data_IF_889360072486
#
_entry.id   IF_889360072486
#
_cell.length_a   1.000
_cell.length_b   1.000
_cell.length_c   1.000
_cell.angle_alpha   90.00
_cell.angle_beta   90.00
_cell.angle_gamma   90.00
#
_symmetry.space_group_name_H-M   'P 1'
#
loop_
_entity.id
_entity.type
_entity.pdbx_description
1 polymer ?
#
# COMPACT_ATOMS: atom_id res chain seq x y z
N UNK A 1 -23.56 2.89 -16.65
CA UNK A 1 -21.90 2.74 -16.42
C UNK A 1 -21.04 3.84 -16.23
N UNK A 2 -21.50 4.86 -17.48
CA UNK A 2 -20.89 6.15 -17.71
C UNK A 2 -21.40 7.16 -16.83
N UNK A 3 -22.47 7.23 -16.12
CA UNK A 3 -23.03 8.35 -15.45
C UNK A 3 -21.57 8.68 -13.87
N UNK A 4 -21.31 7.07 -13.17
CA UNK A 4 -20.77 6.46 -12.38
C UNK A 4 -19.85 7.67 -12.63
N UNK A 5 -18.39 7.11 -13.80
CA UNK A 5 -16.97 7.60 -13.64
C UNK A 5 -17.09 9.36 -13.95
N UNK A 6 -17.94 9.75 -14.54
CA UNK A 6 -17.91 11.08 -14.21
C UNK A 6 -18.06 11.88 -12.65
N UNK A 7 -18.43 10.83 -11.66
CA UNK A 7 -18.81 11.66 -10.17
C UNK A 7 -17.54 10.89 -10.02
N UNK A 8 -16.28 10.30 -10.09
CA UNK A 8 -15.22 9.86 -9.66
C UNK A 8 -13.82 10.84 -10.37
N UNK A 9 -14.38 11.50 -11.46
CA UNK A 9 -13.73 11.98 -12.20
C UNK A 9 -12.75 14.01 -11.26
N UNK A 10 -11.91 14.04 -11.39
CA UNK A 10 -11.37 15.06 -11.28
C UNK A 10 -11.57 16.68 -11.88
N UNK A 11 -12.42 17.52 -11.54
CA UNK A 11 -12.58 18.68 -12.29
C UNK A 11 -10.87 19.52 -12.95
N UNK A 12 -9.96 18.99 -12.71
CA UNK A 12 -8.45 19.67 -12.90
C UNK A 12 -8.29 18.56 -13.70
N UNK A 13 -7.43 17.66 -13.67
CA UNK A 13 -7.08 16.75 -14.16
C UNK A 13 -7.56 15.82 -15.54
N UNK A 14 -9.39 15.69 -15.04
CA UNK A 14 -10.22 15.19 -15.93
C UNK A 14 -10.12 13.30 -15.61
N UNK A 15 -9.40 12.98 -14.69
CA UNK A 15 -8.89 11.62 -14.62
C UNK A 15 -9.66 11.43 -13.57
N UNK A 16 -9.59 10.04 -13.38
CA UNK A 16 -10.56 9.30 -11.51
C UNK A 16 -9.28 9.94 -10.41
N UNK A 17 -10.31 10.29 -9.19
CA UNK A 17 -9.48 10.81 -8.24
C UNK A 17 -8.03 10.12 -7.82
N UNK A 18 -6.85 10.93 -7.64
CA UNK A 18 -5.92 10.11 -7.06
C UNK A 18 -5.55 11.14 -5.56
N UNK A 19 -5.46 10.48 -4.53
CA UNK A 19 -5.28 10.94 -3.20
C UNK A 19 -6.47 12.22 -3.24
N UNK A 20 -7.84 12.42 -3.03
CA UNK A 20 -8.46 13.05 -2.73
C UNK A 20 -8.66 13.65 -1.68
N UNK A 21 -7.95 14.87 -1.93
CA UNK A 21 -8.70 15.98 -0.81
C UNK A 21 -9.77 16.66 -0.40
N UNK A 22 -10.25 16.88 0.84
CA UNK A 22 -11.79 17.11 1.06
C UNK A 22 -11.41 18.72 1.57
N UNK A 23 -11.96 19.26 1.05
CA UNK A 23 -12.22 20.93 0.89
C UNK A 23 -12.73 21.36 2.04
N UNK A 24 -12.87 22.38 2.76
CA UNK A 24 -13.75 22.94 3.43
C UNK A 24 -14.93 23.37 2.57
N UNK A 25 -15.14 23.23 1.23
CA UNK A 25 -16.33 23.84 0.39
C UNK A 25 -16.77 22.28 -0.12
N UNK A 26 -16.29 21.19 0.83
CA UNK A 26 -17.03 19.78 0.67
C UNK A 26 -17.03 19.52 -0.64
N UNK A 27 -15.85 19.79 -1.68
CA UNK A 27 -15.59 19.12 -2.63
C UNK A 27 -14.31 18.63 -2.64
N UNK A 28 -14.33 17.92 -3.76
CA UNK A 28 -12.80 17.37 -3.61
C UNK A 28 -11.86 17.57 -4.64
N UNK A 29 -10.88 17.52 -4.94
CA UNK A 29 -9.56 17.77 -5.44
C UNK A 29 -8.25 16.59 -5.30
N UNK A 30 -7.64 16.71 -6.66
CA UNK A 30 -6.88 15.76 -5.97
C UNK A 30 -5.53 16.34 -5.68
N UNK A 31 -4.69 15.49 -5.14
CA UNK A 31 -3.53 16.33 -3.61
C UNK A 31 -2.48 16.96 -5.19
N UNK A 32 -2.48 16.21 -5.79
CA UNK A 32 -1.58 16.95 -6.57
C UNK A 32 -1.81 18.29 -7.58
N UNK A 33 -3.41 18.33 -7.99
CA UNK A 33 -4.13 19.55 -8.21
C UNK A 33 -4.38 20.25 -7.81
N UNK A 34 -4.54 20.03 -6.06
CA UNK A 34 -4.11 21.60 -5.50
C UNK A 34 -2.84 21.65 -5.17
N UNK A 35 -1.42 21.01 -5.39
CA UNK A 35 -0.09 21.72 -5.30
C UNK A 35 -0.25 22.49 -6.96
N UNK A 36 -0.69 22.15 -7.73
CA UNK A 36 -0.22 23.21 -8.92
C UNK A 36 -1.07 23.91 -9.04
N UNK A 37 -2.17 24.59 -8.57
CA UNK A 37 -3.30 25.40 -8.10
C UNK A 37 -2.44 26.27 -7.46
N UNK A 38 -2.08 26.16 -5.98
CA UNK A 38 -1.07 26.77 -5.27
C UNK A 38 0.08 27.18 -5.72
N UNK A 39 0.65 26.42 -6.77
CA UNK A 39 1.78 27.02 -7.28
C UNK A 39 1.73 27.96 -8.11
N UNK A 40 0.48 27.78 -8.62
CA UNK A 40 0.34 29.36 -9.67
C UNK A 40 -0.24 30.33 -9.32
N UNK A 41 -0.85 29.96 -7.87
CA UNK A 41 -1.30 31.70 -7.27
C UNK A 41 -0.06 32.01 -6.27
N UNK A 42 0.91 31.45 -5.99
CA UNK A 42 2.12 31.58 -5.69
C UNK A 42 3.09 32.68 -6.56
N UNK A 43 2.83 32.01 -8.18
CA UNK A 43 3.54 32.64 -9.22
C UNK A 43 2.99 33.98 -9.69
N UNK A 44 1.77 34.21 -8.89
CA UNK A 44 1.29 36.12 -9.42
C UNK A 44 1.44 36.93 -8.11
N UNK A 45 2.36 36.26 -7.12
CA UNK A 45 2.20 37.16 -5.38
C UNK A 45 3.43 37.59 -5.70
N UNK A 46 4.19 38.42 -6.05
CA UNK A 46 5.70 38.42 -6.23
C UNK A 46 5.96 38.66 -4.60
N UNK A 47 5.43 38.22 -3.55
CA UNK A 47 5.40 38.03 -2.05
C UNK A 47 6.20 37.07 -1.75
N UNK A 48 7.51 36.94 -0.47
CA UNK A 48 8.37 35.89 0.08
C UNK A 48 7.14 35.23 1.26
N UNK A 49 5.51 35.50 0.79
CA UNK A 49 4.97 35.05 1.87
C UNK A 49 4.36 33.71 1.33
N UNK A 50 4.10 32.56 2.72
CA UNK A 50 3.57 31.30 1.78
C UNK A 50 2.05 31.41 1.79
N UNK A 51 1.42 31.12 0.31
CA UNK A 51 0.76 31.43 0.02
C UNK A 51 -0.71 30.08 0.76
N UNK A 52 -1.55 30.55 1.22
CA UNK A 52 -2.06 29.65 2.66
C UNK A 52 -3.68 29.68 1.91
N UNK A 53 -3.79 30.01 0.68
CA UNK A 53 -4.92 30.19 0.27
C UNK A 53 -4.97 29.73 -1.43
N UNK A 54 -5.94 28.89 -2.05
CA UNK A 54 -6.89 28.91 -3.22
C UNK A 54 -7.94 29.03 -3.59
N UNK A 55 -8.57 29.40 -4.66
CA UNK A 55 -10.03 29.22 -5.18
C UNK A 55 -10.14 27.48 -5.31
N UNK A 56 -11.11 27.45 -4.43
CA UNK A 56 -11.74 26.06 -5.55
C UNK A 56 -12.52 25.75 -6.91
N UNK A 57 -11.98 24.93 -7.70
CA UNK A 57 -12.26 24.83 -8.97
C UNK A 57 -13.36 25.04 -9.32
N UNK A 58 -14.20 24.10 -8.49
CA UNK A 58 -15.54 23.55 -8.43
C UNK A 58 -16.33 24.75 -7.90
N UNK A 59 -16.25 25.49 -7.07
CA UNK A 59 -16.97 26.46 -6.92
C UNK A 59 -16.81 27.75 -6.52
N UNK A 60 -15.47 27.98 -6.43
CA UNK A 60 -14.72 28.78 -6.67
C UNK A 60 -14.52 29.45 -5.42
N UNK A 61 -15.51 29.29 -4.44
CA UNK A 61 -14.95 29.39 -2.73
C UNK A 61 -13.35 29.34 -2.28
N UNK A 62 -12.62 30.28 -1.52
CA UNK A 62 -11.55 30.28 -1.27
C UNK A 62 -11.38 29.28 -0.10
N UNK A 63 -10.43 28.52 -0.03
CA UNK A 63 -9.88 27.51 0.67
C UNK A 63 -8.59 27.52 1.79
N UNK A 64 -8.89 28.09 2.63
CA UNK A 64 -7.70 28.58 3.46
C UNK A 64 -6.79 27.36 4.30
N UNK A 65 -5.51 27.93 4.48
CA UNK A 65 -5.07 26.33 5.44
C UNK A 65 -4.11 27.27 6.34
N UNK A 66 -3.47 26.44 7.44
CA UNK A 66 -2.42 27.03 8.57
C UNK A 66 -1.64 27.30 7.83
N UNK A 67 -0.67 28.27 7.91
CA UNK A 67 0.93 28.71 7.69
C UNK A 67 1.96 27.78 8.25
N UNK A 68 2.63 27.15 7.33
CA UNK A 68 3.51 26.29 7.69
C UNK A 68 3.23 25.06 7.33
N UNK A 69 2.10 24.35 7.38
CA UNK A 69 1.40 23.14 7.03
C UNK A 69 0.91 23.07 5.70
N UNK A 70 0.82 24.15 4.90
CA UNK A 70 0.17 24.33 3.68
C UNK A 70 -0.80 22.67 3.27
N UNK A 71 -0.98 22.44 2.09
CA UNK A 71 -2.26 21.22 2.15
C UNK A 71 -2.49 20.42 3.03
N UNK A 72 -1.02 19.51 3.40
CA UNK A 72 -0.63 18.53 4.72
C UNK A 72 -2.33 19.02 5.19
N UNK A 73 -2.47 20.12 6.12
CA UNK A 73 -3.58 20.73 6.50
C UNK A 73 -5.24 19.84 6.34
N UNK A 74 -5.29 19.62 5.08
CA UNK A 74 -6.71 19.50 4.52
C UNK A 74 -6.43 17.57 4.01
N UNK A 75 -8.22 17.27 4.83
CA UNK A 75 -8.32 15.97 5.12
C UNK A 75 -8.35 15.14 3.81
N UNK A 76 -7.56 14.30 4.01
CA UNK A 76 -7.99 12.70 2.42
C UNK A 76 -9.05 12.28 2.98
N UNK A 77 -10.08 12.06 1.69
CA UNK A 77 -11.54 11.59 1.52
C UNK A 77 -11.61 10.16 0.64
N UNK A 78 -10.85 9.47 2.39
CA UNK A 78 -11.04 8.04 2.20
C UNK A 78 -11.87 7.19 1.49
N UNK A 79 -13.20 7.83 1.94
CA UNK A 79 -13.76 7.09 1.07
C UNK A 79 -14.51 6.97 -0.35
N UNK A 80 -14.05 8.65 -0.51
CA UNK A 80 -14.09 8.71 -2.04
C UNK A 80 -12.68 7.37 -2.74
N UNK A 81 -11.76 7.83 -2.15
CA UNK A 81 -10.62 6.43 -2.62
C UNK A 81 -10.79 4.88 -2.61
N UNK A 82 -11.74 4.61 -1.61
CA UNK A 82 -12.05 3.46 -1.72
C UNK A 82 -13.02 2.94 -2.33
N UNK A 83 -14.12 3.83 -2.54
CA UNK A 83 -15.31 4.02 -3.95
C UNK A 83 -15.07 3.78 -5.62
N UNK A 84 -13.63 4.17 -5.47
CA UNK A 84 -12.79 4.09 -6.67
C UNK A 84 -12.36 3.00 -6.94
N UNK A 85 -11.50 2.29 -5.67
CA UNK A 85 -11.04 1.59 -5.50
C UNK A 85 -11.96 -0.04 -6.10
N UNK A 86 -13.43 0.43 -5.58
CA UNK A 86 -14.07 -0.81 -5.70
C UNK A 86 -14.80 -0.57 -7.43
N UNK A 87 -15.11 0.51 -7.47
CA UNK A 87 -15.15 0.89 -9.16
C UNK A 87 -14.10 0.49 -10.28
N UNK A 88 -13.24 0.72 -9.59
CA UNK A 88 -11.84 -0.11 -10.58
C UNK A 88 -11.92 -1.36 -10.51
N UNK A 89 -12.27 -2.37 -9.40
CA UNK A 89 -12.04 -3.94 -9.46
C UNK A 89 -13.53 -4.55 -10.08
N UNK A 90 -14.72 -3.46 -10.00
CA UNK A 90 -16.04 -3.66 -10.78
C UNK A 90 -15.44 -4.28 -12.50
N UNK A 91 -14.82 -3.22 -12.59
CA UNK A 91 -14.87 -3.05 -14.63
C UNK A 91 -13.33 -4.00 -14.91
N UNK A 92 -12.82 -4.75 -13.68
CA UNK A 92 -12.00 -6.16 -14.79
C UNK A 92 -10.65 -5.35 -15.05
N UNK A 93 -10.49 -4.37 -14.49
CA UNK A 93 -9.76 -3.43 -15.11
C UNK A 93 -8.25 -3.84 -14.69
N UNK A 94 -7.43 -5.49 -14.91
CA UNK A 94 -6.39 -5.62 -14.45
C UNK A 94 -5.08 -4.63 -14.91
N UNK A 95 -5.57 -4.28 -15.91
CA UNK A 95 -4.65 -2.98 -17.01
C UNK A 95 -4.31 -1.51 -15.58
N UNK A 96 -5.22 -1.55 -15.12
CA UNK A 96 -5.51 0.29 -14.48
C UNK A 96 -5.19 -0.37 -13.04
N UNK A 97 -5.21 -1.54 -12.93
CA UNK A 97 -4.41 -1.52 -11.28
C UNK A 97 -2.91 -1.33 -11.25
N UNK A 98 -2.26 -2.03 -12.63
CA UNK A 98 -0.52 -1.64 -12.78
C UNK A 98 -0.29 -0.24 -13.11
N UNK A 99 -1.23 0.46 -14.08
CA UNK A 99 -0.67 1.57 -14.01
C UNK A 99 -0.87 2.87 -13.04
N UNK A 100 -2.31 2.70 -12.44
CA UNK A 100 -2.39 3.41 -11.36
C UNK A 100 -2.03 2.99 -10.27
N UNK A 101 -1.57 2.02 -10.05
CA UNK A 101 -0.65 1.87 -8.96
C UNK A 101 0.74 2.23 -8.81
N UNK A 102 1.31 2.01 -10.29
CA UNK A 102 3.14 2.08 -10.16
C UNK A 102 2.74 3.92 -10.12
N UNK A 103 1.42 4.55 -10.39
CA UNK A 103 1.97 6.15 -9.95
C UNK A 103 1.98 6.51 -8.14
N UNK A 104 1.28 5.70 -7.69
CA UNK A 104 0.85 5.54 -6.60
C UNK A 104 1.79 5.20 -5.36
N UNK A 105 2.92 4.33 -5.84
CA UNK A 105 3.94 3.48 -5.48
C UNK A 105 5.36 4.41 -5.28
N UNK A 106 5.58 5.15 -6.15
CA UNK A 106 6.55 6.64 -6.00
C UNK A 106 6.13 7.33 -4.87
N UNK A 107 4.96 7.89 -4.84
CA UNK A 107 4.41 8.72 -3.35
C UNK A 107 4.46 8.19 -2.56
N UNK A 108 4.52 6.86 -2.12
CA UNK A 108 4.47 5.88 -0.57
C UNK A 108 6.29 5.96 -0.21
N UNK A 109 6.94 6.61 -1.27
CA UNK A 109 8.34 7.01 -0.90
C UNK A 109 8.91 7.30 0.33
N UNK A 110 7.35 8.20 1.25
CA UNK A 110 7.48 8.64 2.18
C UNK A 110 7.18 7.93 3.73
N UNK A 111 6.75 6.71 3.23
CA UNK A 111 6.19 5.76 4.19
C UNK A 111 6.93 5.67 4.68
N UNK A 112 8.16 5.66 6.12
CA UNK A 112 8.76 5.12 6.83
C UNK A 112 8.61 3.76 6.62
N UNK A 113 9.18 3.09 6.78
CA UNK A 113 8.80 1.06 7.13
C UNK A 113 8.18 1.61 8.06
N UNK A 114 7.56 0.61 8.47
CA UNK A 114 7.09 0.25 10.33
C UNK A 114 8.06 -0.56 10.99
N UNK A 115 8.86 0.03 11.93
CA UNK A 115 9.82 -0.92 12.36
C UNK A 115 9.43 -2.15 12.54
N UNK A 116 10.66 -2.59 12.28
CA UNK A 116 10.76 -4.53 12.87
C UNK A 116 11.23 -4.73 14.13
N UNK A 117 10.06 -5.50 14.78
CA UNK A 117 10.95 -4.98 16.93
C UNK A 117 11.88 -6.37 16.48
N UNK A 118 12.34 -6.73 18.08
CA UNK A 118 13.12 -7.82 18.28
C UNK A 118 12.05 -8.74 18.52
N UNK A 119 12.09 -10.03 18.14
CA UNK A 119 11.64 -11.06 18.23
C UNK A 119 11.54 -12.08 20.03
N UNK A 120 12.76 -11.70 20.40
CA UNK A 120 13.51 -12.17 21.56
C UNK A 120 13.69 -11.01 23.00
N UNK A 121 12.56 -10.18 22.57
CA UNK A 121 12.80 -9.01 23.92
C UNK A 121 11.67 -9.37 24.46
N UNK A 122 11.63 -10.10 26.04
CA UNK A 122 10.07 -9.95 27.02
C UNK A 122 9.78 -8.51 27.13
N UNK A 123 10.43 -7.17 26.56
CA UNK A 123 9.60 -6.03 26.68
C UNK A 123 8.56 -5.55 26.19
N UNK A 124 8.03 -4.87 26.48
CA UNK A 124 6.45 -4.44 26.76
C UNK A 124 6.41 -3.12 26.49
N UNK A 125 6.44 -2.39 25.12
CA UNK A 125 6.59 -2.59 23.70
C UNK A 125 7.76 -3.19 23.21
N UNK A 126 7.88 -4.24 22.44
CA UNK A 126 9.68 -4.99 21.98
C UNK A 126 10.45 -3.69 21.33
N UNK A 127 11.96 -3.60 21.81
CA UNK A 127 12.44 -2.91 20.86
C UNK A 127 12.57 -2.95 19.67
N UNK A 128 13.12 -1.59 19.14
CA UNK A 128 13.35 -1.84 17.24
C UNK A 128 14.34 -3.39 17.18
N UNK A 129 14.49 -3.91 15.93
CA UNK A 129 15.36 -4.77 15.37
C UNK A 129 16.07 -4.11 14.42
N UNK A 130 18.07 -4.44 15.05
CA UNK A 130 18.74 -3.81 14.11
C UNK A 130 19.40 -4.80 13.25
N UNK A 131 19.09 -6.06 12.94
CA UNK A 131 19.69 -6.97 12.46
C UNK A 131 18.73 -8.62 12.34
N UNK A 132 18.26 -8.36 11.06
CA UNK A 132 17.60 -10.43 11.13
C UNK A 132 18.56 -11.18 10.52
N UNK A 133 19.18 -12.24 11.28
CA UNK A 133 19.63 -13.71 10.45
C UNK A 133 18.85 -14.11 9.64
N UNK A 134 19.66 -14.65 8.39
CA UNK A 134 19.25 -15.43 7.28
C UNK A 134 18.42 -16.46 7.52
N UNK A 135 19.85 -17.27 8.67
CA UNK A 135 19.93 -18.70 9.09
C UNK A 135 18.78 -19.09 9.96
N UNK A 136 18.48 -18.23 11.23
CA UNK A 136 17.79 -18.75 12.37
C UNK A 136 16.34 -17.72 11.95
N UNK A 137 15.82 -16.68 10.99
CA UNK A 137 14.83 -16.15 10.29
C UNK A 137 13.99 -15.34 11.07
N UNK A 138 14.93 -14.96 12.29
CA UNK A 138 14.39 -13.89 13.14
C UNK A 138 15.10 -12.53 13.63
N UNK A 139 14.48 -11.77 13.80
CA UNK A 139 14.67 -10.36 13.87
C UNK A 139 15.32 -10.13 15.47
N UNK A 140 16.79 -9.24 15.54
CA UNK A 140 17.49 -8.92 17.45
C UNK A 140 17.16 -7.61 17.22
N UNK A 141 17.27 -7.28 18.44
CA UNK A 141 17.74 -5.69 18.70
C UNK A 141 19.55 -5.76 18.61
N UNK A 142 19.94 -4.68 19.15
CA UNK A 142 21.73 -4.79 19.34
C UNK A 142 21.96 -5.73 20.38
N UNK A 143 21.21 -5.32 21.47
CA UNK A 143 21.49 -6.19 22.39
C UNK A 143 21.11 -7.80 22.39
N UNK A 144 20.43 -7.72 21.87
CA UNK A 144 19.94 -9.86 21.99
C UNK A 144 20.81 -10.44 20.65
N UNK A 145 21.63 -9.42 19.46
CA UNK A 145 22.41 -10.33 18.33
C UNK A 145 23.42 -10.14 19.16
N UNK A 146 23.72 -9.68 20.07
CA UNK A 146 25.35 -9.53 20.93
C UNK A 146 25.10 -10.96 21.81
N UNK A 147 24.28 -11.22 22.17
CA UNK A 147 23.95 -12.39 23.24
C UNK A 147 23.61 -13.73 22.84
N UNK A 148 22.97 -13.39 21.22
CA UNK A 148 22.67 -14.50 20.66
C UNK A 148 23.37 -14.77 19.59
N UNK A 149 24.18 -14.27 18.90
CA UNK A 149 25.29 -14.20 18.09
C UNK A 149 26.32 -13.22 18.40
N UNK A 150 27.15 -13.72 19.23
CA UNK A 150 28.40 -13.41 19.52
C UNK A 150 29.59 -13.49 18.59
N UNK A 151 29.95 -12.19 18.53
CA UNK A 151 31.03 -12.47 16.90
C UNK A 151 32.47 -13.39 17.17
N UNK A 152 32.66 -13.82 18.51
CA UNK A 152 33.36 -14.78 19.33
C UNK A 152 33.45 -15.56 19.24
N UNK A 153 32.54 -16.51 19.08
CA UNK A 153 31.95 -17.67 18.69
C UNK A 153 32.11 -18.31 17.36
N UNK A 154 32.88 -19.38 17.23
CA UNK A 154 32.81 -19.95 15.71
C UNK A 154 31.50 -20.61 15.38
N UNK A 155 30.80 -20.80 16.21
CA UNK A 155 29.26 -21.61 15.69
C UNK A 155 28.43 -20.08 14.97
N UNK A 156 28.50 -19.30 15.12
CA UNK A 156 27.22 -18.22 14.62
C UNK A 156 28.14 -17.37 13.92
N UNK A 157 29.39 -17.22 13.34
CA UNK A 157 30.15 -16.78 11.84
C UNK A 157 29.40 -16.91 10.92
N UNK A 158 28.96 -18.47 11.24
CA UNK A 158 28.09 -18.71 9.30
C UNK A 158 26.95 -17.69 9.18
N UNK A 159 25.97 -17.45 10.12
CA UNK A 159 24.78 -16.71 10.13
C UNK A 159 25.03 -15.86 9.58
N UNK A 160 24.19 -15.32 8.64
CA UNK A 160 24.33 -13.76 7.81
C UNK A 160 23.47 -12.79 8.09
N UNK A 161 23.88 -12.07 9.07
CA UNK A 161 23.18 -11.40 9.59
C UNK A 161 23.35 -10.07 8.48
N UNK A 162 21.56 -9.60 7.75
CA UNK A 162 21.42 -8.39 7.28
C UNK A 162 20.70 -7.24 8.07
N UNK A 163 20.49 -6.08 7.39
CA UNK A 163 19.15 -4.69 7.83
C UNK A 163 18.08 -5.76 8.00
N UNK A 164 17.36 -5.23 8.58
CA UNK A 164 15.93 -5.27 9.10
C UNK A 164 15.00 -5.54 8.28
N UNK A 165 14.71 -6.28 7.12
CA UNK A 165 13.95 -7.01 5.99
C UNK A 165 12.92 -7.26 7.19
N UNK A 166 11.84 -6.42 7.02
CA UNK A 166 10.65 -6.92 7.12
C UNK A 166 10.52 -8.25 5.99
N UNK A 167 9.94 -9.19 7.07
CA UNK A 167 10.06 -10.80 6.02
C UNK A 167 9.31 -10.82 5.40
N UNK A 168 9.93 -10.52 4.09
CA UNK A 168 9.29 -10.89 2.25
C UNK A 168 8.78 -11.92 2.58
N UNK A 169 7.43 -12.16 3.05
CA UNK A 169 6.12 -13.05 2.76
C UNK A 169 6.72 -14.14 1.87
N UNK A 170 7.57 -15.03 1.74
CA UNK A 170 7.62 -15.83 0.60
C UNK A 170 6.41 -16.12 -0.67
N UNK A 171 6.11 -14.97 -1.34
CA UNK A 171 4.84 -15.44 -2.25
C UNK A 171 5.36 -16.64 -2.84
N UNK A 172 4.10 -17.51 -2.57
CA UNK A 172 4.33 -18.42 -3.43
C UNK A 172 4.06 -18.42 -4.77
N UNK A 173 5.15 -18.88 -5.68
CA UNK A 173 4.96 -18.88 -6.93
C UNK A 173 4.46 -19.86 -7.61
N UNK A 174 3.62 -20.18 -8.32
CA UNK A 174 2.74 -21.40 -9.08
C UNK A 174 4.44 -22.06 -10.00
N UNK A 175 3.97 -23.78 -9.17
CA UNK A 175 4.98 -24.58 -9.95
C UNK A 175 5.18 -24.56 -11.38
N UNK A 176 3.88 -24.28 -12.13
CA UNK A 176 3.87 -24.60 -13.41
C UNK A 176 4.10 -23.28 -14.35
N UNK A 177 3.98 -22.33 -13.61
CA UNK A 177 4.14 -20.61 -13.68
C UNK A 177 4.95 -19.63 -12.95
N UNK A 178 6.52 -19.98 -13.28
CA UNK A 178 7.35 -19.34 -11.91
C UNK A 178 6.83 -18.00 -11.92
N UNK A 179 6.59 -16.74 -12.57
CA UNK A 179 6.42 -15.67 -13.00
C UNK A 179 4.83 -15.26 -11.94
N UNK A 180 4.17 -16.25 -11.81
CA UNK A 180 2.26 -16.25 -11.46
C UNK A 180 2.25 -16.07 -9.82
N UNK A 181 1.88 -15.59 -9.20
CA UNK A 181 1.60 -15.31 -7.67
C UNK A 181 0.30 -16.44 -7.55
N UNK A 182 0.50 -17.68 -6.32
CA UNK A 182 -0.58 -18.25 -5.96
C UNK A 182 -1.40 -17.28 -5.30
N UNK A 183 -2.56 -17.24 -6.13
CA UNK A 183 -3.73 -16.23 -5.44
C UNK A 183 -5.03 -16.58 -4.93
N UNK A 184 -5.19 -17.68 -5.55
CA UNK A 184 -6.80 -18.45 -5.99
C UNK A 184 -6.85 -19.81 -5.40
N UNK A 185 -7.69 -20.56 -4.86
CA UNK A 185 -8.12 -21.52 -4.39
C UNK A 185 -9.16 -22.53 -5.36
N UNK A 186 -8.07 -23.79 -6.01
CA UNK A 186 -9.27 -24.50 -6.62
C UNK A 186 -9.93 -25.75 -5.94
N UNK A 187 -11.92 -25.40 -5.40
CA UNK A 187 -12.42 -25.75 -5.16
C UNK A 187 -13.00 -27.28 -5.01
N UNK A 188 -12.17 -27.56 -6.51
CA UNK A 188 -12.45 -28.85 -7.09
C UNK A 188 -10.98 -29.74 -7.03
N UNK A 189 -10.04 -29.37 -6.98
CA UNK A 189 -8.56 -30.12 -6.99
C UNK A 189 -8.01 -29.84 -5.49
N UNK A 190 -8.78 -28.69 -4.77
CA UNK A 190 -8.35 -28.91 -3.26
C UNK A 190 -7.27 -28.36 -3.27
N UNK A 191 -6.37 -27.64 -3.77
CA UNK A 191 -5.13 -27.16 -3.93
C UNK A 191 -5.05 -25.23 -4.28
N UNK A 192 -3.83 -25.06 -4.15
CA UNK A 192 -3.66 -23.57 -4.59
C UNK A 192 -3.28 -23.47 -5.52
N UNK A 193 -3.96 -22.51 -6.49
CA UNK A 193 -3.47 -22.30 -8.19
C UNK A 193 -3.40 -20.39 -8.57
N UNK A 194 -2.27 -20.54 -9.67
CA UNK A 194 -2.63 -18.81 -10.36
C UNK A 194 -3.36 -18.48 -10.89
N UNK A 195 -3.33 -17.17 -11.55
CA UNK A 195 -4.52 -16.67 -12.63
C UNK A 195 -4.31 -17.47 -13.95
N UNK A 196 -2.68 -17.76 -14.25
CA UNK A 196 -2.94 -18.85 -15.20
C UNK A 196 -3.10 -20.19 -15.77
N UNK A 197 -3.26 -21.29 -14.23
CA UNK A 197 -3.97 -22.35 -13.90
C UNK A 197 -5.42 -22.54 -14.04
N UNK A 198 -5.91 -21.49 -14.00
CA UNK A 198 -7.50 -20.93 -14.28
C UNK A 198 -8.08 -20.26 -15.51
N UNK A 199 -7.25 -19.54 -16.09
CA UNK A 199 -7.11 -19.03 -17.55
C UNK A 199 -7.35 -19.54 -19.12
N UNK A 200 -6.13 -20.32 -19.00
CA UNK A 200 -5.14 -21.35 -19.81
C UNK A 200 -4.83 -22.61 -19.27
N UNK A 201 -4.79 -22.71 -18.31
CA UNK A 201 -3.96 -24.04 -17.36
C UNK A 201 -5.29 -24.90 -17.60
N UNK A 202 -5.03 -26.55 -16.59
CA UNK A 202 -5.97 -27.40 -16.65
C UNK A 202 -7.60 -27.03 -15.48
N UNK A 203 -7.14 -26.16 -15.33
CA UNK A 203 -8.08 -25.51 -13.95
C UNK A 203 -9.53 -24.63 -14.36
N UNK A 204 -9.59 -24.47 -15.99
CA UNK A 204 -10.50 -23.32 -16.86
C UNK A 204 -11.64 -23.94 -16.35
N UNK A 205 -12.49 -24.99 -16.19
CA UNK A 205 -13.72 -25.87 -15.77
C UNK A 205 -13.77 -25.47 -14.02
N UNK A 206 -13.01 -25.62 -13.57
CA UNK A 206 -13.16 -25.99 -12.07
C UNK A 206 -13.03 -24.40 -11.46
N UNK A 207 -13.94 -24.73 -10.46
CA UNK A 207 -14.76 -23.58 -9.10
C UNK A 207 -13.72 -23.22 -8.59
N UNK A 208 -13.37 -21.68 -8.87
CA UNK A 208 -11.76 -21.29 -7.76
C UNK A 208 -12.75 -20.65 -6.64
N UNK A 209 -11.72 -20.05 -5.65
CA UNK A 209 -12.26 -19.11 -4.51
C UNK A 209 -11.07 -18.31 -4.43
N UNK A 210 -11.17 -17.09 -3.80
CA UNK A 210 -10.26 -16.57 -3.84
C UNK A 210 -8.74 -17.11 -2.26
N UNK A 211 -7.71 -17.00 -1.96
CA UNK A 211 -6.79 -17.83 -1.15
C UNK A 211 -7.23 -17.25 -0.20
N UNK A 212 -7.33 -15.38 -0.06
CA UNK A 212 -7.53 -15.07 1.52
C UNK A 212 -8.61 -15.53 2.11
N UNK A 213 -9.61 -15.84 1.74
CA UNK A 213 -11.49 -16.19 2.17
C UNK A 213 -11.08 -17.70 2.33
N UNK A 214 -10.91 -18.82 1.99
CA UNK A 214 -10.12 -19.99 2.12
C UNK A 214 -9.10 -19.96 3.67
N UNK A 215 -8.34 -19.27 3.60
CA UNK A 215 -7.37 -19.05 4.81
C UNK A 215 -7.88 -18.58 5.94
N UNK A 216 -9.07 -17.50 5.73
CA UNK A 216 -9.71 -17.08 7.19
C UNK A 216 -10.99 -18.33 7.56
N UNK A 217 -11.18 -19.46 6.65
CA UNK A 217 -12.34 -19.81 6.56
C UNK A 217 -11.80 -21.50 7.32
N UNK A 218 -10.39 -21.41 7.23
CA UNK A 218 -9.82 -22.90 7.51
C UNK A 218 -9.17 -22.35 9.05
N UNK A 219 -8.85 -21.41 9.18
CA UNK A 219 -8.07 -20.79 10.72
C UNK A 219 -9.47 -21.08 11.58
N UNK A 220 -10.69 -21.32 11.68
CA UNK A 220 -11.49 -21.37 11.87
C UNK A 220 -11.62 -23.05 12.99
N UNK A 221 -11.38 -23.63 11.80
CA UNK A 221 -11.43 -24.81 11.99
C UNK A 221 -10.11 -25.87 12.52
N UNK A 222 -8.54 -25.19 12.81
CA UNK A 222 -8.16 -25.56 13.40
C UNK A 222 -7.81 -25.50 14.68
N UNK A 223 -8.60 -24.84 15.72
CA UNK A 223 -8.67 -24.28 17.02
C UNK A 223 -10.10 -24.99 17.20
N UNK A 224 -10.19 -26.25 17.44
CA UNK A 224 -11.19 -27.25 17.84
C UNK A 224 -10.09 -28.30 18.28
#
# INVERSE_FOLDING_TARGET
MEALESELTCPVCLELYSTPLLLPCLHNLCQRCAEEILLATKKKEESDDDATSFPCPTCRKNVEFERGRGLESLRRNITLENIIERYLSSLGCFLYLTVYWFRYRELAKGTKRSPVLCDVCDADPPPKATKTCLTCQISYCDNCVRTTHPSNKKAFTRHKLVEPQQAKRKVLTCPDHEDEKLNMFCCVDEMPICALCKLVGKHSEHKVAALAQMYRAKKVNVIQ
#
